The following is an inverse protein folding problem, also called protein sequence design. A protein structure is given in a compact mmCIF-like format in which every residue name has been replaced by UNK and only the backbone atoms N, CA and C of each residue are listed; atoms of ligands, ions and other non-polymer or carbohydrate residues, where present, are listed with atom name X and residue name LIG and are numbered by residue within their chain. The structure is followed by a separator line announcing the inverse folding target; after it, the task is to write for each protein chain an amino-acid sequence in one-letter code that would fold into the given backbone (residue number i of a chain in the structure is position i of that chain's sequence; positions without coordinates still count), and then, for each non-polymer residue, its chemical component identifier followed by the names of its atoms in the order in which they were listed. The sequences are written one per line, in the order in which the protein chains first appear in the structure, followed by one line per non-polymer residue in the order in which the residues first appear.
data_IF_701998830262
#
_entry.id   IF_701998830262
#
_cell.length_a   1.000
_cell.length_b   1.000
_cell.length_c   1.000
_cell.angle_alpha   90.00
_cell.angle_beta   90.00
_cell.angle_gamma   90.00
#
_symmetry.space_group_name_H-M   'P 1'
#
loop_
_entity.id
_entity.type
_entity.pdbx_description
1 polymer ?
#
# COMPACT_ATOMS: atom_id res chain seq x y z
N UNK A 1 27.67 -28.85 60.83
CA UNK A 1 26.70 -30.16 60.16
C UNK A 1 25.20 -29.53 61.10
N UNK A 2 24.39 -28.70 60.97
CA UNK A 2 23.44 -28.53 61.08
C UNK A 2 22.67 -28.16 59.70
N UNK A 3 21.44 -29.24 59.84
CA UNK A 3 20.36 -29.27 58.95
C UNK A 3 19.72 -27.57 59.07
N UNK A 4 18.51 -27.74 58.10
CA UNK A 4 17.25 -26.32 58.00
C UNK A 4 17.14 -25.61 57.92
N UNK A 5 17.24 -24.97 56.59
CA UNK A 5 16.50 -23.55 56.26
C UNK A 5 15.63 -24.23 54.70
N UNK A 6 14.93 -25.28 54.69
CA UNK A 6 14.12 -25.74 54.19
C UNK A 6 13.37 -24.48 53.54
N UNK A 7 12.96 -23.78 52.86
CA UNK A 7 11.83 -23.11 52.51
C UNK A 7 11.12 -23.19 51.61
N UNK A 8 9.50 -23.90 52.37
CA UNK A 8 8.65 -24.25 51.50
C UNK A 8 8.52 -24.07 50.34
N UNK A 9 8.84 -24.40 49.50
CA UNK A 9 8.07 -24.31 48.06
C UNK A 9 6.90 -24.29 47.70
N UNK A 10 5.99 -22.94 47.78
CA UNK A 10 4.23 -23.12 47.34
C UNK A 10 4.52 -23.15 46.00
N UNK A 11 3.72 -24.26 45.69
CA UNK A 11 3.99 -24.53 43.88
C UNK A 11 1.78 -23.96 43.97
N UNK A 12 1.79 -22.98 43.88
CA UNK A 12 0.94 -22.57 43.21
C UNK A 12 0.70 -22.39 41.46
N UNK A 13 -0.17 -23.58 41.12
CA UNK A 13 -0.37 -23.41 39.84
C UNK A 13 -1.31 -22.01 39.27
N UNK A 14 -0.74 -21.19 38.42
CA UNK A 14 -1.00 -20.00 37.67
C UNK A 14 -2.08 -20.71 36.79
N UNK A 15 -3.10 -20.48 36.90
CA UNK A 15 -3.98 -20.72 35.75
C UNK A 15 -3.96 -19.90 34.12
N UNK A 16 -2.59 -19.44 34.05
CA UNK A 16 -2.53 -18.42 33.23
C UNK A 16 -1.14 -18.96 32.02
N UNK A 17 -1.44 -19.23 31.13
CA UNK A 17 -0.55 -19.58 30.38
C UNK A 17 0.38 -17.93 29.64
N UNK A 18 1.50 -18.02 30.23
CA UNK A 18 2.35 -16.51 29.31
C UNK A 18 3.66 -17.36 28.26
N UNK A 19 2.98 -16.96 27.19
CA UNK A 19 4.19 -17.11 25.84
C UNK A 19 4.74 -15.70 26.09
N UNK A 20 6.62 -16.32 25.96
CA UNK A 20 7.18 -15.08 26.20
C UNK A 20 8.02 -14.83 24.69
N UNK A 21 8.03 -13.64 24.42
CA UNK A 21 8.60 -13.14 22.70
C UNK A 21 9.90 -12.31 22.44
N UNK A 22 10.61 -12.33 22.26
CA UNK A 22 11.33 -10.95 21.74
C UNK A 22 10.79 -9.94 21.60
N UNK A 23 11.45 -8.66 22.27
CA UNK A 23 10.55 -7.41 22.10
C UNK A 23 10.76 -7.15 20.69
N UNK A 24 10.45 -6.01 19.82
CA UNK A 24 9.97 -5.77 18.64
C UNK A 24 10.24 -4.18 18.62
N UNK A 25 10.71 -3.44 18.49
CA UNK A 25 10.87 -1.82 18.53
C UNK A 25 10.15 -1.11 18.02
N UNK A 26 9.86 -0.96 16.78
CA UNK A 26 9.43 -0.21 15.62
C UNK A 26 7.83 -0.40 16.21
N UNK A 27 6.86 -1.74 16.90
CA UNK A 27 5.62 -1.80 16.92
C UNK A 27 4.95 -2.42 15.36
N UNK A 28 3.94 -2.46 15.59
CA UNK A 28 3.24 -2.68 14.88
C UNK A 28 3.39 -2.28 13.03
N UNK A 29 3.34 -2.73 11.75
CA UNK A 29 3.52 -2.06 10.56
C UNK A 29 1.86 -1.02 10.37
N UNK A 30 1.10 -1.77 11.31
CA UNK A 30 -0.23 -0.77 11.10
C UNK A 30 -0.05 0.84 11.59
N UNK A 31 0.78 1.13 12.94
CA UNK A 31 1.36 2.50 12.90
C UNK A 31 2.36 2.90 11.64
N UNK A 32 2.39 2.57 10.73
CA UNK A 32 3.74 2.77 9.54
C UNK A 32 2.61 3.34 8.34
N UNK A 33 1.19 2.43 8.23
CA UNK A 33 0.46 2.95 7.66
C UNK A 33 -0.16 4.21 7.16
N UNK A 34 0.26 4.76 6.16
CA UNK A 34 0.36 6.29 5.53
C UNK A 34 -0.30 6.46 4.11
N UNK A 35 -1.08 7.19 3.23
CA UNK A 35 -0.98 7.52 2.25
C UNK A 35 0.22 7.76 1.46
N UNK A 36 0.04 7.69 -0.16
CA UNK A 36 1.05 7.40 -0.91
C UNK A 36 2.07 8.59 -0.82
N UNK A 37 1.52 9.79 0.34
CA UNK A 37 2.28 11.00 -0.08
C UNK A 37 3.10 11.65 1.16
N UNK A 38 2.93 10.25 2.27
CA UNK A 38 3.55 10.34 3.31
C UNK A 38 4.15 9.23 3.83
N UNK A 39 4.94 9.22 5.30
CA UNK A 39 5.43 8.10 6.11
C UNK A 39 6.12 7.30 4.95
N UNK A 40 6.13 5.81 4.50
CA UNK A 40 7.38 4.91 4.70
C UNK A 40 7.62 5.09 3.34
N UNK A 41 9.00 5.63 2.56
CA UNK A 41 9.69 5.21 1.71
C UNK A 41 9.69 4.50 0.92
N UNK A 42 9.32 4.54 -0.75
CA UNK A 42 8.89 3.18 -1.24
C UNK A 42 9.84 2.25 -1.52
N UNK A 43 10.78 2.21 -1.25
CA UNK A 43 11.84 1.34 -0.89
C UNK A 43 11.69 0.59 0.43
N UNK A 44 10.95 1.27 1.20
CA UNK A 44 11.18 0.17 2.99
C UNK A 44 9.89 -0.39 2.50
N UNK A 45 8.78 0.14 2.42
CA UNK A 45 7.53 -0.40 1.57
C UNK A 45 7.84 -1.88 1.02
N UNK A 46 8.59 -1.77 -0.54
CA UNK A 46 8.71 -2.49 -1.25
C UNK A 46 9.13 -3.63 -0.47
N UNK A 47 10.53 -3.31 0.43
CA UNK A 47 11.37 -4.60 1.16
C UNK A 47 10.29 -5.41 2.19
N UNK A 48 9.36 -4.32 2.76
CA UNK A 48 8.47 -4.91 3.37
C UNK A 48 7.42 -5.83 2.86
N UNK A 49 6.60 -5.60 1.29
CA UNK A 49 6.37 -6.63 0.93
C UNK A 49 7.12 -7.86 1.12
N UNK A 50 8.33 -7.86 0.39
CA UNK A 50 9.31 -8.81 0.25
C UNK A 50 9.35 -9.54 1.66
N UNK A 51 9.87 -8.90 3.05
CA UNK A 51 9.82 -9.40 4.02
C UNK A 51 8.61 -10.39 4.24
N UNK A 52 7.12 -9.78 4.30
CA UNK A 52 6.05 -10.87 4.54
C UNK A 52 5.63 -11.78 3.70
N UNK A 53 5.92 -11.76 2.51
CA UNK A 53 6.36 -12.56 1.23
C UNK A 53 6.94 -13.99 2.45
N UNK A 54 8.35 -13.51 2.44
CA UNK A 54 9.37 -14.40 2.56
C UNK A 54 9.06 -15.12 4.10
N UNK A 55 8.10 -14.40 5.43
CA UNK A 55 7.80 -14.83 6.32
C UNK A 55 6.71 -15.86 5.81
N UNK A 56 5.66 -15.57 5.13
CA UNK A 56 4.68 -16.42 4.61
C UNK A 56 4.71 -17.55 4.33
N UNK A 57 6.19 -17.39 3.22
CA UNK A 57 6.37 -18.68 2.52
C UNK A 57 6.67 -19.56 3.42
N UNK A 58 7.47 -19.33 4.32
CA UNK A 58 7.75 -19.99 5.85
C UNK A 58 7.00 -20.57 6.61
N UNK A 59 6.01 -20.21 6.55
CA UNK A 59 4.71 -21.10 7.23
C UNK A 59 3.98 -21.62 6.31
N UNK A 60 3.32 -21.68 5.10
CA UNK A 60 2.94 -22.38 4.63
C UNK A 60 3.42 -23.36 4.09
N UNK A 61 5.23 -23.52 3.18
CA UNK A 61 5.63 -24.52 3.10
C UNK A 61 6.61 -25.39 3.93
N UNK A 62 6.94 -24.65 4.95
CA UNK A 62 8.07 -25.51 6.08
C UNK A 62 7.76 -26.01 7.31
N UNK A 63 6.38 -24.80 7.28
CA UNK A 63 5.50 -25.48 8.84
C UNK A 63 4.51 -25.59 8.32
N UNK A 64 3.78 -25.62 7.11
CA UNK A 64 2.51 -26.12 6.52
C UNK A 64 1.09 -25.29 7.76
N UNK A 65 1.40 -24.52 8.17
CA UNK A 65 0.39 -23.08 9.02
C UNK A 65 0.06 -22.14 8.19
N UNK A 66 -1.47 -22.07 8.64
CA UNK A 66 -2.17 -21.20 8.19
C UNK A 66 -2.31 -19.84 9.05
N UNK A 67 -2.01 -18.58 8.86
CA UNK A 67 -2.14 -17.96 9.99
C UNK A 67 -3.23 -17.36 10.29
N UNK A 68 -4.32 -17.27 9.46
CA UNK A 68 -5.70 -16.88 9.34
C UNK A 68 -6.13 -15.23 10.52
N UNK A 69 -4.86 -14.91 10.72
CA UNK A 69 -5.50 -13.29 11.28
C UNK A 69 -4.45 -12.20 10.70
N UNK A 70 -3.96 -12.39 9.29
CA UNK A 70 -2.87 -12.18 8.59
C UNK A 70 -3.08 -10.66 8.49
N UNK A 71 -2.77 -9.20 9.49
CA UNK A 71 -3.17 -8.08 9.01
C UNK A 71 -1.88 -7.14 9.72
N UNK A 72 -1.94 -5.43 9.44
CA UNK A 72 -0.95 -4.81 9.70
C UNK A 72 -0.16 -5.10 11.14
N UNK A 73 -1.82 -4.88 11.77
CA UNK A 73 -1.12 -5.16 13.48
C UNK A 73 -0.42 -6.53 13.97
N UNK A 74 -0.49 -7.41 13.19
CA UNK A 74 0.12 -8.77 13.31
C UNK A 74 1.47 -8.83 12.77
N UNK A 75 1.95 -8.19 12.22
CA UNK A 75 3.47 -8.06 11.11
C UNK A 75 3.86 -6.43 12.25
N UNK A 76 4.72 -6.91 12.53
CA UNK A 76 5.59 -6.47 13.71
C UNK A 76 7.12 -5.33 12.66
N UNK A 77 7.30 -4.36 13.16
CA UNK A 77 8.66 -3.78 12.62
C UNK A 77 10.19 -4.29 13.32
N UNK A 78 11.31 -4.58 13.13
CA UNK A 78 12.11 -4.43 13.87
C UNK A 78 13.01 -2.91 13.62
N UNK A 79 13.88 -3.12 14.20
CA UNK A 79 14.98 -1.67 14.23
C UNK A 79 15.61 -1.26 13.13
N UNK A 80 15.44 -2.38 12.03
CA UNK A 80 15.96 -2.29 10.72
C UNK A 80 14.91 -2.65 9.52
N UNK A 81 13.69 -2.13 10.12
CA UNK A 81 12.50 -1.87 9.52
C UNK A 81 12.19 -3.50 9.01
N UNK A 82 12.85 -4.54 9.11
CA UNK A 82 12.58 -5.67 8.59
C UNK A 82 11.13 -6.14 9.40
N UNK A 83 9.69 -6.70 8.10
CA UNK A 83 8.80 -7.24 9.12
C UNK A 83 9.01 -8.23 9.74
N UNK A 84 8.28 -8.86 10.59
CA UNK A 84 7.96 -9.93 11.60
C UNK A 84 6.74 -10.22 11.70
N UNK A 85 5.79 -11.57 11.09
CA UNK A 85 5.07 -11.67 11.26
C UNK A 85 4.38 -12.94 12.39
N UNK A 86 3.24 -12.06 13.48
CA UNK A 86 3.17 -12.60 15.10
C UNK A 86 1.85 -12.48 14.84
N UNK A 87 1.26 -12.95 16.06
CA UNK A 87 0.41 -13.47 16.71
C UNK A 87 -0.65 -14.51 16.23
N UNK A 88 -0.07 -15.95 16.19
CA UNK A 88 -0.18 -16.79 16.20
C UNK A 88 -1.51 -17.55 16.60
N UNK A 89 -1.92 -16.85 17.55
CA UNK A 89 -3.38 -17.50 18.57
C UNK A 89 -4.26 -17.97 18.12
N UNK A 90 -4.32 -17.19 16.93
CA UNK A 90 -5.66 -18.61 16.29
C UNK A 90 -5.39 -19.52 14.96
N UNK A 91 -4.20 -19.51 14.52
CA UNK A 91 -3.15 -19.99 13.85
C UNK A 91 -3.35 -21.36 13.48
N UNK A 92 -3.61 -22.29 12.38
CA UNK A 92 -3.83 -23.73 12.35
C UNK A 92 -2.94 -24.56 11.43
N UNK A 93 -2.33 -25.75 12.24
CA UNK A 93 -2.03 -26.58 11.24
C UNK A 93 -2.76 -27.21 10.12
N UNK A 94 -2.30 -27.54 8.75
CA UNK A 94 -2.97 -28.11 7.85
C UNK A 94 -2.59 -29.76 7.66
N UNK A 95 -2.96 -30.47 8.75
CA UNK A 95 -2.46 -31.71 8.30
C UNK A 95 -3.75 -32.85 7.63
N UNK A 96 -3.67 -32.60 6.20
CA UNK A 96 -3.85 -33.34 5.28
C UNK A 96 -4.81 -33.80 5.14
N UNK A 97 -5.75 -33.40 6.14
CA UNK A 97 -7.34 -34.02 6.22
C UNK A 97 -8.53 -33.17 6.50
N UNK A 98 -8.82 -32.29 5.84
CA UNK A 98 -10.17 -31.26 5.69
C UNK A 98 -9.63 -29.98 5.90
N UNK A 99 -10.86 -29.28 4.94
CA UNK A 99 -10.11 -27.84 5.52
C UNK A 99 -11.27 -27.47 6.06
N UNK A 100 -10.78 -27.13 7.47
CA UNK A 100 -11.26 -27.14 8.93
C UNK A 100 -12.36 -25.73 8.77
N UNK A 101 -13.53 -26.41 9.05
CA UNK A 101 -14.33 -25.46 9.35
C UNK A 101 -14.60 -25.02 10.92
N UNK A 102 -14.27 -23.82 10.63
CA UNK A 102 -14.08 -23.09 12.22
C UNK A 102 -15.51 -22.19 12.38
N UNK A 103 -16.22 -22.60 13.64
CA UNK A 103 -17.16 -21.59 13.80
C UNK A 103 -17.00 -20.99 15.04
N UNK A 104 -17.14 -19.27 14.82
CA UNK A 104 -16.78 -18.56 15.55
C UNK A 104 -15.49 -18.25 15.91
N UNK A 105 -14.62 -17.32 14.79
CA UNK A 105 -13.78 -16.42 15.07
C UNK A 105 -13.93 -15.09 15.45
N UNK A 106 -12.95 -13.98 15.98
CA UNK A 106 -12.99 -12.82 16.47
C UNK A 106 -12.39 -12.43 15.00
N UNK A 107 -12.86 -12.39 13.78
CA UNK A 107 -11.97 -11.72 12.46
C UNK A 107 -11.86 -10.29 12.07
N UNK A 108 -10.75 -9.32 12.03
CA UNK A 108 -10.64 -8.57 11.71
C UNK A 108 -11.24 -8.06 10.73
N UNK A 109 -12.24 -7.10 10.44
CA UNK A 109 -12.97 -7.07 9.31
C UNK A 109 -12.27 -6.24 8.43
N UNK A 110 -11.99 -6.54 7.27
CA UNK A 110 -11.30 -5.88 5.65
C UNK A 110 -9.72 -6.61 5.43
N UNK A 111 -9.53 -7.46 6.24
CA UNK A 111 -8.29 -8.21 5.48
C UNK A 111 -8.60 -9.67 5.40
N UNK A 112 -10.32 -10.09 5.85
CA UNK A 112 -10.41 -11.37 6.12
C UNK A 112 -11.43 -11.97 4.57
N UNK A 113 -10.62 -13.12 4.18
CA UNK A 113 -10.54 -13.79 3.12
C UNK A 113 -12.44 -13.87 2.81
N UNK A 114 -13.11 -13.88 2.11
CA UNK A 114 -14.80 -13.44 2.16
C UNK A 114 -15.50 -15.35 2.29
N UNK A 115 -14.48 -16.62 1.59
CA UNK A 115 -14.99 -17.76 1.87
C UNK A 115 -14.83 -17.81 3.43
N UNK A 116 -13.77 -17.42 4.27
CA UNK A 116 -13.51 -17.60 5.60
C UNK A 116 -14.67 -17.02 6.39
N UNK A 117 -14.61 -15.49 5.70
CA UNK A 117 -16.09 -14.67 6.67
C UNK A 117 -17.45 -15.73 6.23
N UNK A 118 -17.92 -16.01 5.33
CA UNK A 118 -18.93 -16.93 4.78
C UNK A 118 -19.22 -18.47 5.32
N UNK A 119 -18.25 -19.14 5.42
CA UNK A 119 -18.27 -20.41 5.26
C UNK A 119 -17.20 -20.97 6.17
N UNK A 120 -16.22 -19.92 7.02
CA UNK A 120 -15.69 -20.49 7.70
C UNK A 120 -14.40 -21.53 7.50
N UNK A 121 -14.53 -21.65 6.01
CA UNK A 121 -13.34 -22.12 5.25
C UNK A 121 -12.10 -21.51 5.35
N UNK A 122 -11.00 -22.69 6.02
CA UNK A 122 -9.69 -22.22 6.37
C UNK A 122 -8.86 -22.81 4.98
N UNK A 123 -7.74 -22.23 4.54
CA UNK A 123 -6.88 -22.52 3.43
C UNK A 123 -5.58 -21.88 3.48
N UNK A 124 -4.54 -21.96 2.86
CA UNK A 124 -3.28 -21.23 2.48
C UNK A 124 -3.60 -20.19 1.73
N UNK A 125 -4.70 -20.22 1.16
CA UNK A 125 -5.17 -19.08 0.17
C UNK A 125 -5.92 -17.96 1.00
N UNK A 126 -6.24 -17.75 2.00
CA UNK A 126 -6.99 -17.27 2.63
C UNK A 126 -6.29 -15.79 3.28
N UNK A 127 -4.82 -16.59 3.62
CA UNK A 127 -3.61 -15.24 4.20
C UNK A 127 -3.57 -15.09 2.62
N UNK A 128 -3.38 -15.78 1.52
CA UNK A 128 -3.15 -14.78 -0.01
C UNK A 128 -3.61 -13.45 0.03
N UNK A 129 -5.47 -13.95 0.55
CA UNK A 129 -6.28 -12.92 0.47
C UNK A 129 -6.12 -11.37 1.27
N UNK A 130 -5.47 -11.96 2.34
CA UNK A 130 -4.87 -10.78 3.50
C UNK A 130 -3.88 -10.50 3.11
N UNK A 131 -2.61 -10.99 2.82
CA UNK A 131 -1.82 -10.36 1.61
C UNK A 131 -2.07 -9.49 0.69
N UNK A 132 -2.99 -9.47 -0.33
CA UNK A 132 -3.51 -9.09 -1.02
C UNK A 132 -3.95 -7.79 -0.90
N UNK A 133 -4.97 -7.70 0.30
CA UNK A 133 -4.77 -6.32 1.12
C UNK A 133 -3.97 -5.37 1.81
N UNK A 134 -3.40 -5.91 2.30
CA UNK A 134 -1.95 -6.05 2.76
C UNK A 134 -0.85 -4.96 1.70
N UNK A 135 -1.09 -5.22 0.81
CA UNK A 135 -0.23 -5.17 -0.54
C UNK A 135 -0.88 -3.84 -0.81
N UNK A 136 -1.77 -3.72 -0.83
CA UNK A 136 -3.31 -2.19 -1.46
C UNK A 136 -2.49 -1.27 -0.90
N UNK A 137 -2.77 -1.68 1.00
CA UNK A 137 -2.34 -0.74 2.20
C UNK A 137 -1.03 -0.16 1.61
N UNK A 138 0.13 -0.84 1.29
CA UNK A 138 1.29 -0.65 1.25
C UNK A 138 1.48 0.00 0.06
N UNK A 139 0.91 -0.01 -0.67
CA UNK A 139 1.22 0.31 -2.60
C UNK A 139 0.44 1.96 -2.05
N UNK A 140 -0.86 2.08 -1.44
CA UNK A 140 -1.59 3.36 -1.70
C UNK A 140 -2.05 4.06 -0.54
N UNK A 141 -1.68 3.36 0.83
CA UNK A 141 -1.94 3.69 2.12
C UNK A 141 -3.77 4.05 2.56
N UNK A 142 -4.46 3.19 1.69
CA UNK A 142 -5.74 3.41 1.53
C UNK A 142 -6.27 1.88 1.22
N UNK A 143 -7.52 1.57 2.24
CA UNK A 143 -8.25 0.31 1.88
C UNK A 143 -8.70 0.39 0.40
N UNK A 144 -8.85 0.95 -0.41
CA UNK A 144 -9.92 1.11 -1.81
C UNK A 144 -8.87 0.63 -2.94
N UNK A 145 -9.89 -0.35 -4.41
CA UNK A 145 -9.38 -0.48 -5.48
C UNK A 145 -8.48 0.54 -5.90
N UNK A 146 -7.28 0.15 -6.02
CA UNK A 146 -5.91 0.93 -6.82
C UNK A 146 -6.32 1.42 -8.48
N UNK A 147 -6.72 2.24 -8.76
CA UNK A 147 -6.33 2.82 -9.86
C UNK A 147 -4.97 3.20 -9.84
N UNK A 148 -4.45 2.00 -10.74
CA UNK A 148 -3.12 2.19 -10.62
C UNK A 148 -2.07 3.76 -11.71
N UNK A 149 -3.18 4.14 -12.03
CA UNK A 149 -2.27 5.58 -12.89
C UNK A 149 -2.84 6.81 -11.81
N UNK A 150 -3.50 6.87 -10.55
CA UNK A 150 -3.71 8.10 -9.56
C UNK A 150 -2.16 7.42 -8.35
N UNK A 151 -2.12 6.10 -8.21
CA UNK A 151 -1.29 5.46 -7.54
C UNK A 151 0.37 6.07 -8.37
N UNK A 152 0.82 5.80 -9.27
CA UNK A 152 1.76 5.74 -9.82
C UNK A 152 1.99 7.46 -9.73
N UNK A 153 1.51 8.29 -10.51
CA UNK A 153 1.30 9.97 -10.40
C UNK A 153 1.34 10.29 -8.79
N UNK A 154 0.51 9.54 -7.53
CA UNK A 154 1.15 9.97 -6.35
C UNK A 154 2.27 9.89 -5.67
N UNK A 155 3.22 8.59 -6.29
CA UNK A 155 4.67 7.98 -5.99
C UNK A 155 5.62 8.86 -7.08
N UNK A 156 5.12 9.05 -8.19
CA UNK A 156 5.89 10.27 -8.71
C UNK A 156 6.33 11.52 -7.82
N UNK A 157 4.77 12.13 -7.83
CA UNK A 157 4.65 13.03 -7.28
C UNK A 157 5.84 13.24 -6.06
N UNK A 158 6.11 12.65 -5.36
CA UNK A 158 6.50 12.09 -4.33
C UNK A 158 7.93 12.20 -4.39
N UNK A 159 8.48 10.76 -5.16
CA UNK A 159 10.02 11.34 -5.79
C UNK A 159 10.60 12.18 -6.66
N UNK A 160 9.67 12.61 -7.30
CA UNK A 160 10.03 14.11 -7.73
C UNK A 160 10.50 15.63 -6.79
N UNK A 161 9.70 15.18 -5.62
CA UNK A 161 10.41 15.85 -4.31
C UNK A 161 11.50 15.92 -3.43
N UNK A 162 11.04 14.26 -3.38
CA UNK A 162 12.34 13.59 -2.47
C UNK A 162 13.81 13.72 -2.96
N UNK A 163 13.50 13.64 -4.68
CA UNK A 163 15.62 13.63 -5.23
C UNK A 163 15.76 12.16 -4.85
N UNK A 164 14.57 11.60 -4.30
CA UNK A 164 15.24 10.26 -4.26
C UNK A 164 14.19 9.03 -5.53
N UNK A 165 14.77 8.90 -6.37
CA UNK A 165 14.25 8.15 -7.83
C UNK A 165 14.16 6.50 -7.55
N UNK A 166 13.37 6.12 -6.99
CA UNK A 166 14.06 4.32 -7.25
C UNK A 166 14.10 3.98 -8.59
N UNK A 167 14.97 3.18 -9.33
CA UNK A 167 15.70 2.88 -10.60
C UNK A 167 14.16 2.00 -11.06
N UNK A 168 13.84 1.46 -10.56
CA UNK A 168 12.76 -0.04 -10.71
C UNK A 168 11.50 0.69 -10.49
N UNK A 169 11.24 1.83 -9.42
CA UNK A 169 9.46 1.88 -8.74
C UNK A 169 8.59 1.70 -9.41
N UNK A 170 8.29 2.46 -10.57
CA UNK A 170 7.16 2.25 -11.39
C UNK A 170 6.64 0.65 -12.05
N UNK A 171 7.89 0.18 -12.09
CA UNK A 171 7.74 -1.18 -11.99
C UNK A 171 7.58 -2.67 -10.97
N UNK A 172 7.73 -1.85 -9.93
CA UNK A 172 7.46 -2.88 -8.63
C UNK A 172 6.09 -2.43 -8.08
N UNK A 173 5.63 -1.13 -8.25
CA UNK A 173 4.42 -0.54 -7.96
C UNK A 173 3.39 -0.99 -8.84
N UNK A 174 3.71 -0.83 -9.96
CA UNK A 174 2.51 -1.83 -10.73
C UNK A 174 2.65 -3.09 -11.05
N UNK A 175 3.80 -3.95 -10.56
CA UNK A 175 3.77 -5.36 -10.51
C UNK A 175 3.00 -5.63 -8.98
N UNK A 176 3.09 -4.81 -8.15
CA UNK A 176 2.48 -5.10 -7.00
C UNK A 176 1.09 -4.66 -6.70
N UNK A 177 0.72 -3.58 -7.29
CA UNK A 177 -0.75 -3.60 -7.96
C UNK A 177 -1.65 -5.13 -8.49
N UNK A 178 -0.44 -5.51 -9.46
CA UNK A 178 -1.12 -6.81 -10.54
C UNK A 178 -1.16 -7.54 -9.65
N UNK A 179 -0.32 -7.93 -8.86
CA UNK A 179 -0.02 -9.18 -7.77
C UNK A 179 -0.99 -9.21 -6.45
N UNK A 180 -1.70 -7.97 -6.11
CA UNK A 180 -2.45 -7.54 -5.15
C UNK A 180 -3.90 -7.82 -5.78
N UNK A 181 -4.52 -7.46 -7.09
CA UNK A 181 -5.36 -7.71 -7.42
C UNK A 181 -5.74 -8.99 -7.67
N UNK A 182 -4.36 -9.96 -8.26
CA UNK A 182 -4.97 -11.49 -8.39
C UNK A 182 -5.12 -12.19 -6.57
N UNK A 183 -4.44 -11.77 -5.64
CA UNK A 183 -4.20 -12.09 -4.55
C UNK A 183 -5.94 -11.87 -3.56
N UNK A 184 -6.54 -10.70 -4.32
CA UNK A 184 -7.77 -10.56 -3.58
C UNK A 184 -9.00 -11.14 -4.69
N UNK A 185 -9.00 -11.66 -5.06
CA UNK A 185 -9.33 -12.19 -6.30
C UNK A 185 -10.85 -13.04 -5.15
N UNK A 186 -11.66 -13.16 -5.60
CA UNK A 186 -13.33 -13.77 -5.02
C UNK A 186 -13.32 -15.21 -4.27
N UNK A 187 -12.66 -15.44 -5.97
CA UNK A 187 -12.36 -17.30 -6.59
C UNK A 187 -11.18 -17.76 -5.55
N UNK A 188 -10.64 -18.32 -4.47
CA UNK A 188 -9.70 -18.60 -3.81
C UNK A 188 -8.72 -19.12 -4.92
N UNK A 189 -9.11 -20.30 -6.07
CA UNK A 189 -8.47 -21.06 -7.10
C UNK A 189 -7.73 -20.13 -7.89
N UNK A 190 -8.33 -18.90 -7.84
CA UNK A 190 -7.70 -17.68 -8.95
C UNK A 190 -6.45 -17.17 -8.16
N UNK A 191 -6.36 -16.89 -6.57
CA UNK A 191 -4.92 -16.50 -5.91
C UNK A 191 -4.08 -17.32 -6.32
N UNK A 192 -2.91 -16.62 -6.47
CA UNK A 192 -1.64 -17.10 -6.91
C UNK A 192 -0.98 -18.25 -5.44
N UNK A 193 -0.09 -18.74 -5.55
CA UNK A 193 0.75 -19.54 -4.28
C UNK A 193 1.58 -18.17 -4.09
N UNK A 194 2.36 -18.56 -2.85
CA UNK A 194 3.30 -17.48 -2.14
C UNK A 194 4.33 -17.40 -2.76
N UNK A 195 4.80 -18.96 -3.21
CA UNK A 195 5.88 -18.88 -4.59
C UNK A 195 6.25 -18.18 -5.34
N UNK A 196 4.78 -18.40 -6.51
CA UNK A 196 4.53 -16.92 -7.73
C UNK A 196 4.75 -15.98 -7.20
N UNK A 197 4.27 -15.62 -6.13
CA UNK A 197 4.46 -14.18 -5.85
C UNK A 197 5.83 -13.82 -5.85
N UNK A 198 6.76 -14.44 -5.12
CA UNK A 198 8.02 -14.46 -4.21
C UNK A 198 8.95 -14.35 -5.78
N UNK A 199 8.82 -15.51 -6.89
CA UNK A 199 9.56 -16.02 -7.86
C UNK A 199 8.95 -14.70 -8.53
N UNK A 200 7.64 -14.08 -8.96
CA UNK A 200 7.77 -12.48 -9.49
C UNK A 200 8.42 -11.36 -9.37
N UNK A 201 8.59 -11.32 -7.97
CA UNK A 201 9.30 -10.48 -7.33
C UNK A 201 10.82 -10.29 -7.77
N UNK A 202 11.30 -11.25 -7.32
CA UNK A 202 12.58 -11.77 -7.97
C UNK A 202 12.94 -11.65 -9.40
N UNK A 203 12.23 -12.12 -10.36
CA UNK A 203 12.13 -11.88 -11.79
C UNK A 203 12.24 -10.36 -12.23
N UNK A 204 11.63 -9.40 -11.47
CA UNK A 204 11.65 -8.00 -11.43
C UNK A 204 12.65 -7.34 -11.30
N UNK A 205 13.73 -8.05 -10.24
CA UNK A 205 14.72 -7.28 -10.03
C UNK A 205 16.14 -8.12 -10.76
N UNK A 206 15.82 -9.37 -11.37
CA UNK A 206 16.84 -9.65 -11.96
C UNK A 206 16.88 -9.32 -13.77
N UNK A 207 15.59 -9.31 -14.43
CA UNK A 207 15.73 -8.83 -15.88
C UNK A 207 16.32 -7.55 -15.93
N UNK A 208 16.60 -6.30 -15.09
CA UNK A 208 17.08 -5.10 -15.88
C UNK A 208 18.79 -5.67 -14.97
N UNK A 209 18.86 -6.37 -14.15
CA UNK A 209 20.99 -6.76 -14.68
C UNK A 209 21.56 -6.83 -15.64
N UNK A 210 20.69 -7.14 -16.58
CA UNK A 210 21.01 -7.83 -17.67
C UNK A 210 20.85 -6.70 -18.81
N UNK A 211 20.32 -5.54 -18.91
CA UNK A 211 19.86 -3.87 -19.69
C UNK A 211 20.91 -3.11 -19.60
N UNK A 212 21.97 -3.16 -18.19
CA UNK A 212 22.96 -2.11 -18.46
C UNK A 212 24.07 -2.82 -19.28
N UNK A 213 24.38 -2.42 -20.37
CA UNK A 213 25.68 -2.44 -21.31
C UNK A 213 25.33 -3.23 -22.42
N UNK A 214 24.41 -2.31 -23.37
CA UNK A 214 25.01 -2.08 -24.87
C UNK A 214 24.09 -1.19 -25.75
N UNK A 215 25.06 -0.03 -26.45
CA UNK A 215 23.94 1.29 -26.68
C UNK A 215 23.21 1.11 -27.76
N UNK A 216 22.07 1.52 -27.16
CA UNK A 216 21.30 1.93 -28.21
C UNK A 216 20.49 2.90 -28.37
N UNK A 217 19.66 4.58 -29.31
CA UNK A 217 20.02 5.89 -29.14
C UNK A 217 19.63 6.51 -28.59
N UNK A 218 19.45 7.96 -28.17
CA UNK A 218 18.33 8.65 -27.55
C UNK A 218 17.10 9.18 -28.38
N UNK A 219 16.36 8.21 -28.90
CA UNK A 219 15.11 8.53 -29.45
C UNK A 219 13.83 7.63 -29.07
N UNK A 220 13.28 6.99 -27.82
CA UNK A 220 12.33 6.11 -27.84
C UNK A 220 12.24 5.90 -26.19
N UNK A 221 12.37 7.07 -25.15
CA UNK A 221 11.51 7.51 -24.09
C UNK A 221 10.43 7.90 -23.85
N UNK A 222 9.48 7.96 -24.87
CA UNK A 222 7.95 8.59 -24.57
C UNK A 222 8.14 7.52 -23.44
N UNK A 223 7.66 7.55 -22.32
CA UNK A 223 7.19 6.82 -20.91
C UNK A 223 5.52 6.47 -21.65
N UNK A 224 5.45 5.05 -21.64
CA UNK A 224 3.95 4.38 -22.18
C UNK A 224 2.96 4.99 -21.51
N UNK A 225 3.66 6.58 -20.18
CA UNK A 225 2.37 6.90 -19.61
C UNK A 225 2.08 8.53 -19.82
N UNK A 226 0.95 9.25 -20.31
CA UNK A 226 0.76 10.06 -21.44
C UNK A 226 0.51 11.12 -19.99
N UNK A 227 0.36 10.96 -18.74
CA UNK A 227 0.38 11.87 -17.69
C UNK A 227 2.64 12.24 -17.15
N UNK A 228 3.33 11.52 -17.74
CA UNK A 228 4.42 12.05 -17.71
C UNK A 228 4.97 13.42 -18.54
N UNK A 229 3.95 13.54 -19.09
CA UNK A 229 4.16 15.04 -19.68
C UNK A 229 4.01 15.81 -18.99
N UNK A 230 3.09 16.31 -17.97
CA UNK A 230 3.12 17.38 -17.02
C UNK A 230 3.27 17.27 -15.36
N UNK A 231 4.02 18.00 -15.12
CA UNK A 231 4.31 17.85 -13.74
C UNK A 231 3.19 18.99 -12.76
N UNK A 232 2.60 18.49 -11.50
CA UNK A 232 1.48 19.16 -11.19
C UNK A 232 1.84 19.62 -9.71
N UNK A 233 2.06 20.49 -9.12
CA UNK A 233 1.77 21.18 -7.57
C UNK A 233 1.03 22.09 -6.91
N UNK A 234 0.05 21.93 -5.74
CA UNK A 234 0.55 20.57 -5.01
C UNK A 234 -0.75 19.93 -6.07
N UNK A 235 -0.50 18.70 -5.92
CA UNK A 235 -1.54 17.73 -6.11
C UNK A 235 -2.98 17.44 -5.67
N UNK A 236 -3.25 18.04 -4.51
CA UNK A 236 -4.48 17.89 -3.27
C UNK A 236 -4.76 19.64 -3.14
N UNK A 237 -5.81 19.90 -3.55
CA UNK A 237 -6.09 21.34 -3.44
C UNK A 237 -6.90 21.65 -2.22
N UNK A 238 -6.89 21.75 -1.21
CA UNK A 238 -7.36 22.09 0.06
C UNK A 238 -7.88 23.81 -0.08
N UNK A 239 -9.06 23.86 0.22
CA UNK A 239 -9.80 25.16 0.53
C UNK A 239 -9.84 25.34 2.18
N UNK A 240 -9.64 26.21 2.74
CA UNK A 240 -10.43 26.49 4.04
C UNK A 240 -11.77 26.89 3.83
N UNK A 241 -13.05 26.43 4.79
CA UNK A 241 -14.52 26.92 4.42
C UNK A 241 -14.89 28.38 4.58
N UNK A 242 -14.88 29.21 3.83
CA UNK A 242 -16.32 30.08 4.11
C UNK A 242 -17.06 30.86 3.25
N UNK A 243 -17.88 30.70 3.71
CA UNK A 243 -19.24 30.82 2.95
C UNK A 243 -19.28 32.05 1.68
N UNK A 244 -19.33 31.90 0.61
CA UNK A 244 -19.17 32.93 -0.86
C UNK A 244 -18.64 33.97 -0.46
N UNK A 245 -17.22 33.41 0.03
CA UNK A 245 -15.60 33.55 -0.52
C UNK A 245 -15.36 32.98 -1.67
N UNK A 246 -14.25 34.27 -2.19
CA UNK A 246 -13.36 33.12 -3.43
C UNK A 246 -12.11 33.14 -2.83
N UNK A 247 -11.90 31.92 -2.58
CA UNK A 247 -10.41 31.42 -2.40
C UNK A 247 -9.65 30.67 -3.12
N UNK A 248 -8.53 31.62 -3.34
CA UNK A 248 -7.33 31.74 -4.37
C UNK A 248 -6.99 30.69 -4.38
N UNK A 249 -6.48 29.37 -5.09
CA UNK A 249 -5.05 28.34 -4.71
C UNK A 249 -4.18 28.46 -5.63
N UNK A 250 -2.99 28.09 -5.76
CA UNK A 250 -2.02 28.72 -6.50
C UNK A 250 -1.62 26.98 -7.05
N UNK A 251 -1.99 26.87 -8.25
CA UNK A 251 -1.46 25.54 -9.29
C UNK A 251 -0.21 25.97 -10.06
N UNK A 252 0.62 24.51 -9.78
CA UNK A 252 1.75 25.05 -10.54
C UNK A 252 1.86 24.06 -11.43
N UNK A 253 2.30 24.46 -12.80
CA UNK A 253 2.10 23.13 -13.82
C UNK A 253 3.46 23.44 -14.58
N UNK A 254 4.38 22.43 -14.30
CA UNK A 254 5.70 22.35 -14.83
C UNK A 254 5.92 21.19 -16.38
N UNK A 255 6.39 21.53 -17.38
CA UNK A 255 6.92 20.55 -18.59
C UNK A 255 8.12 20.58 -18.09
N UNK A 256 8.94 19.02 -17.58
CA UNK A 256 9.97 18.70 -17.95
C UNK A 256 10.84 18.40 -19.25
N UNK A 257 10.08 18.40 -20.19
CA UNK A 257 10.28 17.96 -21.29
C UNK A 257 10.32 19.30 -22.51
N UNK A 258 11.58 19.09 -23.57
CA UNK A 258 11.58 19.46 -24.50
C UNK A 258 10.24 19.91 -25.84
N UNK A 259 9.26 19.13 -25.50
CA UNK A 259 7.97 19.31 -26.05
C UNK A 259 6.99 20.58 -26.04
N UNK A 260 5.89 20.77 -26.81
CA UNK A 260 4.83 21.78 -26.38
C UNK A 260 3.70 20.59 -25.82
N UNK A 261 3.42 21.25 -24.64
CA UNK A 261 2.08 20.02 -23.83
C UNK A 261 0.75 21.00 -23.95
N UNK A 262 -0.44 20.89 -24.43
CA UNK A 262 -1.35 21.55 -24.63
C UNK A 262 -2.47 20.64 -23.32
N UNK A 263 -2.54 21.16 -22.21
CA UNK A 263 -3.74 20.60 -21.21
C UNK A 263 -5.00 21.54 -21.13
N UNK A 264 -6.08 20.96 -20.58
CA UNK A 264 -7.42 21.33 -19.71
C UNK A 264 -7.86 21.05 -18.57
N UNK A 265 -8.76 21.90 -17.89
CA UNK A 265 -8.71 21.83 -16.83
C UNK A 265 -10.12 21.32 -16.47
N UNK A 266 -10.30 20.25 -15.99
CA UNK A 266 -12.14 19.68 -15.62
C UNK A 266 -11.77 19.92 -14.22
N UNK A 267 -13.09 19.93 -14.16
CA UNK A 267 -13.35 20.16 -12.44
C UNK A 267 -14.84 19.02 -12.12
N UNK A 268 -14.72 18.00 -11.33
CA UNK A 268 -15.53 16.87 -11.50
C UNK A 268 -16.63 17.21 -10.43
N UNK A 269 -16.62 18.21 -9.33
CA UNK A 269 -17.95 18.64 -8.72
C UNK A 269 -18.71 19.60 -8.99
N UNK A 270 -19.66 19.88 -9.07
CA UNK A 270 -21.13 20.72 -9.24
C UNK A 270 -20.86 22.20 -8.44
N UNK A 271 -20.18 21.80 -7.07
CA UNK A 271 -20.39 22.41 -5.70
C UNK A 271 -19.16 23.77 -5.42
N UNK A 272 -18.42 23.42 -6.62
CA UNK A 272 -17.49 24.51 -6.81
C UNK A 272 -16.86 24.99 -8.47
N UNK A 273 -17.32 26.44 -8.75
CA UNK A 273 -17.48 26.93 -10.07
C UNK A 273 -16.08 27.94 -10.04
N UNK A 274 -15.37 27.08 -10.54
CA UNK A 274 -13.91 27.79 -11.20
C UNK A 274 -13.66 28.82 -11.93
N UNK A 275 -13.47 30.05 -11.25
CA UNK A 275 -13.60 31.66 -11.82
C UNK A 275 -12.19 31.33 -12.52
N UNK A 276 -11.96 31.21 -13.76
CA UNK A 276 -10.45 31.52 -14.89
C UNK A 276 -10.57 33.02 -15.01
N UNK A 277 -8.94 33.07 -14.78
CA UNK A 277 -8.70 34.83 -14.86
C UNK A 277 -8.17 34.95 -16.18
N UNK A 278 -7.94 33.98 -17.13
CA UNK A 278 -7.26 33.98 -18.73
C UNK A 278 -6.88 32.91 -19.15
N UNK A 279 -7.08 32.63 -20.65
CA UNK A 279 -6.80 31.80 -21.61
C UNK A 279 -7.48 30.51 -21.82
N UNK A 280 -8.49 30.45 -22.82
CA UNK A 280 -9.06 29.14 -23.15
C UNK A 280 -8.14 27.69 -23.84
N UNK A 281 -7.20 27.45 -24.05
CA UNK A 281 -5.73 26.58 -24.13
C UNK A 281 -4.36 27.07 -23.76
N UNK A 282 -3.81 26.64 -22.94
CA UNK A 282 -2.41 26.80 -22.12
C UNK A 282 -1.58 25.57 -23.21
N UNK A 283 -0.54 26.42 -23.65
CA UNK A 283 0.07 25.65 -24.29
C UNK A 283 1.92 26.06 -23.08
N UNK A 284 2.32 24.86 -22.96
CA UNK A 284 3.55 25.32 -21.43
C UNK A 284 4.20 25.34 -22.81
N UNK A 285 5.07 26.09 -22.86
CA UNK A 285 6.64 25.67 -23.37
C UNK A 285 7.30 26.00 -22.66
N UNK A 286 9.20 24.91 -22.84
CA UNK A 286 10.15 24.57 -22.39
C UNK A 286 10.46 25.57 -20.73
N UNK A 287 10.31 24.91 -19.96
CA UNK A 287 10.96 24.94 -18.46
C UNK A 287 10.15 26.07 -18.25
N UNK A 288 8.83 26.75 -18.40
CA UNK A 288 8.04 27.99 -17.63
C UNK A 288 6.83 27.38 -16.67
N UNK A 289 7.36 27.76 -15.22
CA UNK A 289 6.09 27.20 -14.36
C UNK A 289 5.05 27.86 -14.81
N UNK A 290 3.93 27.56 -14.79
CA UNK A 290 2.99 28.58 -15.22
C UNK A 290 1.89 28.38 -13.55
N UNK A 291 1.75 29.20 -13.39
CA UNK A 291 0.96 29.62 -11.81
C UNK A 291 -0.78 30.40 -12.31
N UNK A 292 -1.36 28.92 -12.39
CA UNK A 292 -2.69 28.90 -12.11
C UNK A 292 -3.52 29.94 -10.50
N UNK A 293 -4.27 30.66 -10.53
CA UNK A 293 -5.10 30.84 -9.73
C UNK A 293 -6.35 30.38 -9.68
N UNK A 294 -7.01 29.21 -9.07
CA UNK A 294 -8.26 28.10 -9.01
C UNK A 294 -9.05 28.78 -8.07
N UNK A 295 -10.13 29.46 -8.27
CA UNK A 295 -10.85 30.29 -7.04
C UNK A 295 -12.08 28.93 -7.52
N UNK A 296 -12.50 28.92 -5.89
CA UNK A 296 -13.68 28.05 -5.31
C UNK A 296 -14.26 28.51 -4.73
N UNK A 297 -16.09 28.82 -5.02
CA UNK A 297 -16.69 29.25 -4.09
C UNK A 297 -18.33 28.23 -3.97
N UNK A 298 -18.59 27.81 -3.35
CA UNK A 298 -19.44 27.27 -2.71
C UNK A 298 -20.54 27.75 -2.60
N UNK A 299 -22.11 27.40 -2.96
CA UNK A 299 -23.71 28.42 -3.08
C UNK A 299 -23.97 27.86 -2.19
N UNK A 300 -24.55 29.08 -0.77
CA UNK A 300 -25.04 28.79 -0.22
C UNK A 300 -26.60 28.22 0.34
N UNK A 301 -26.85 27.87 -0.88
CA UNK A 301 -28.36 27.23 -1.01
C UNK A 301 -28.04 25.70 0.02
N UNK A 302 -28.10 26.19 1.55
CA UNK A 302 -28.72 24.84 2.38
C UNK A 302 -30.10 23.75 1.63
N UNK A 303 -29.69 23.36 0.84
CA UNK A 303 -30.80 22.50 0.66
C UNK A 303 -31.00 21.36 2.10
N UNK A 304 -32.10 21.82 2.67
CA UNK A 304 -32.96 21.31 3.35
C UNK A 304 -33.55 20.02 2.62
N UNK A 305 -32.82 18.59 3.20
CA UNK A 305 -33.54 17.89 3.13
C UNK A 305 -34.11 17.20 4.51
N UNK A 306 -35.41 17.00 4.53
CA UNK A 306 -36.11 15.90 5.31
C UNK A 306 -35.79 14.70 4.80
#
# INVERSE_FOLDING_TARGET
MDQENVGSICIRRLEKDYSVFEYISKGSLHNHLTDELRGLEWHTRYQTIKGICDGLQYLHKEKDVVHMDLKPHNILMDDLMIPKITDFGVSKHLDGISQAVTGGCHVSLGYCAPEYLHRGQVSFKSDIFSLGVIIIDLVTGRKEDPDTKIVLRRWRYRWNRSATYPPLGYQQVTECIEIAARCVSHDPKKRPYISDIIRQLDELESTNGHVNYANEPTFSLISPYPWELLDIDPLELHFPFEANKQIPCLLQLSNPRDDYIAFYMQTSSGQYVPRRTKQRNCTAPIQEQCHHNISSTEDGTASHAE
#
